data_IF_047362523194
#
_entry.id   IF_047362523194
#
_cell.length_a   1.000
_cell.length_b   1.000
_cell.length_c   1.000
_cell.angle_alpha   90.00
_cell.angle_beta   90.00
_cell.angle_gamma   90.00
#
_symmetry.space_group_name_H-M   'P 1'
#
loop_
_entity.id
_entity.type
_entity.pdbx_description
1 polymer ?
#
# COMPACT_ATOMS: atom_id res chain seq x y z
N UNK A 1 13.08 35.44 -2.14
CA UNK A 1 13.71 35.15 -0.58
C UNK A 1 15.00 36.06 -1.03
N UNK A 2 14.94 36.77 0.31
CA UNK A 2 16.64 37.56 0.52
C UNK A 2 17.92 36.69 0.75
N UNK A 3 18.93 37.05 0.72
CA UNK A 3 20.25 36.55 0.29
C UNK A 3 20.28 36.24 1.64
N UNK A 4 20.14 36.83 2.93
CA UNK A 4 20.19 36.58 4.34
C UNK A 4 19.33 34.77 4.90
N UNK A 5 17.52 35.18 4.14
CA UNK A 5 16.89 33.72 3.98
C UNK A 5 17.51 32.91 3.31
N UNK A 6 17.86 33.18 2.24
CA UNK A 6 18.96 32.13 1.38
C UNK A 6 20.01 31.38 2.20
N UNK A 7 21.03 32.07 2.81
CA UNK A 7 22.09 31.62 3.43
C UNK A 7 21.15 30.88 4.71
N UNK A 8 20.32 31.12 5.31
CA UNK A 8 20.19 30.49 6.85
C UNK A 8 19.28 28.99 6.25
N UNK A 9 18.68 29.19 5.33
CA UNK A 9 18.06 27.88 4.77
C UNK A 9 19.11 26.93 4.22
N UNK A 10 20.27 27.42 3.81
CA UNK A 10 21.28 26.47 2.85
C UNK A 10 21.75 25.56 4.31
N UNK A 11 22.37 26.72 5.68
CA UNK A 11 22.72 25.80 6.54
C UNK A 11 21.63 24.90 7.61
N UNK A 12 20.02 25.40 7.29
CA UNK A 12 19.74 24.40 8.25
C UNK A 12 19.38 23.29 7.49
N UNK A 13 19.51 23.20 5.76
CA UNK A 13 19.34 22.03 5.07
C UNK A 13 20.69 21.17 5.04
N UNK A 14 21.36 21.52 5.59
CA UNK A 14 22.99 20.99 5.51
C UNK A 14 23.19 20.37 7.20
N UNK A 15 22.32 20.63 7.68
CA UNK A 15 22.47 20.04 9.18
C UNK A 15 21.34 18.92 9.59
N UNK A 16 19.95 19.36 8.67
CA UNK A 16 19.10 18.44 8.75
C UNK A 16 19.15 17.19 8.42
N UNK A 17 18.69 16.14 9.61
CA UNK A 17 18.46 14.45 9.41
C UNK A 17 17.47 13.94 8.55
N UNK A 18 16.42 14.95 7.99
CA UNK A 18 15.25 14.96 6.81
C UNK A 18 15.49 16.33 6.03
N UNK A 19 14.90 16.27 5.05
CA UNK A 19 14.23 17.30 4.52
C UNK A 19 12.91 16.83 3.89
N UNK A 20 12.11 17.84 4.37
CA UNK A 20 10.55 18.13 3.27
C UNK A 20 10.71 19.49 2.64
N UNK A 21 10.67 18.96 1.30
CA UNK A 21 10.08 20.17 0.48
C UNK A 21 8.50 20.07 0.30
N UNK A 22 7.91 21.28 0.98
CA UNK A 22 6.68 21.30 0.62
C UNK A 22 6.21 22.42 -0.71
N UNK A 23 6.31 21.85 -1.63
CA UNK A 23 5.95 22.77 -2.56
C UNK A 23 4.24 22.95 -3.19
N UNK A 24 4.12 24.91 -3.09
CA UNK A 24 2.30 24.90 -3.13
C UNK A 24 2.20 25.63 -4.89
N UNK A 25 3.61 25.58 -5.24
CA UNK A 25 3.52 26.20 -6.72
C UNK A 25 3.72 27.34 -6.77
N UNK A 26 4.02 28.43 -5.62
CA UNK A 26 4.88 29.58 -5.00
C UNK A 26 5.97 30.29 -5.83
N UNK A 27 6.84 28.73 -6.36
CA UNK A 27 8.18 29.60 -6.99
C UNK A 27 9.22 29.36 -5.84
N UNK A 28 9.22 28.98 -4.60
CA UNK A 28 10.21 28.44 -3.82
C UNK A 28 11.00 27.38 -3.86
N UNK A 29 10.51 26.55 -3.83
CA UNK A 29 11.16 24.99 -4.55
C UNK A 29 11.68 25.32 -5.93
N UNK A 30 11.43 26.58 -7.13
CA UNK A 30 12.22 26.32 -7.96
C UNK A 30 13.70 27.09 -8.20
N UNK A 31 13.92 27.96 -6.50
CA UNK A 31 15.17 28.40 -6.38
C UNK A 31 16.10 28.05 -6.22
N UNK A 32 17.44 28.10 -7.24
CA UNK A 32 18.12 27.47 -7.63
C UNK A 32 19.29 26.68 -6.84
N UNK A 33 19.40 28.01 -6.26
CA UNK A 33 20.26 27.46 -4.71
C UNK A 33 19.91 27.17 -3.75
N UNK A 34 18.54 26.68 -3.38
CA UNK A 34 17.65 26.05 -2.44
C UNK A 34 17.76 24.50 -3.02
N UNK A 35 17.35 24.31 -4.37
CA UNK A 35 17.65 22.82 -4.93
C UNK A 35 19.06 22.51 -5.45
N UNK A 36 19.87 22.95 -5.28
CA UNK A 36 21.43 22.90 -5.37
C UNK A 36 21.91 22.12 -3.69
N UNK A 37 21.10 22.96 -2.79
CA UNK A 37 21.15 22.35 -1.25
C UNK A 37 20.71 21.35 -0.89
N UNK A 38 19.44 21.14 -1.62
CA UNK A 38 18.55 19.27 -1.38
C UNK A 38 19.56 18.40 -2.25
N UNK A 39 20.19 19.00 -3.24
CA UNK A 39 20.73 17.88 -4.09
C UNK A 39 22.29 17.57 -3.48
N UNK A 40 22.91 18.62 -2.34
CA UNK A 40 24.28 18.38 -1.73
C UNK A 40 24.10 16.92 -0.67
N UNK A 41 22.93 16.86 -0.10
CA UNK A 41 22.36 16.40 1.03
C UNK A 41 22.01 15.11 0.56
N UNK A 42 21.54 14.66 -0.47
CA UNK A 42 20.67 13.59 -1.15
C UNK A 42 21.21 12.26 -0.72
N UNK A 43 22.34 12.07 -0.23
CA UNK A 43 22.83 10.74 0.62
C UNK A 43 23.98 11.52 1.39
N UNK A 44 23.77 11.06 2.63
CA UNK A 44 22.78 10.20 3.43
C UNK A 44 21.36 10.54 3.76
N UNK A 45 21.07 11.90 3.51
CA UNK A 45 19.91 12.88 4.22
C UNK A 45 18.60 12.32 3.10
N UNK A 46 17.35 11.68 3.82
CA UNK A 46 16.25 11.84 3.14
C UNK A 46 15.66 12.70 2.99
N UNK A 47 15.40 12.78 1.39
CA UNK A 47 14.50 13.58 1.16
C UNK A 47 13.02 13.61 0.77
N UNK A 48 12.33 14.06 1.29
CA UNK A 48 10.46 14.04 0.85
C UNK A 48 10.23 15.16 0.02
N UNK A 49 9.89 14.94 -1.29
CA UNK A 49 9.39 16.08 -1.67
C UNK A 49 7.41 15.94 -1.66
N UNK A 50 6.88 17.11 -1.56
CA UNK A 50 5.80 17.20 -1.90
C UNK A 50 5.19 17.78 -3.02
N UNK A 51 5.28 18.07 -4.23
CA UNK A 51 5.28 18.20 -5.57
C UNK A 51 3.65 18.83 -5.64
N UNK A 52 3.79 20.12 -6.40
CA UNK A 52 2.96 21.04 -7.00
C UNK A 52 2.76 20.93 -8.57
N UNK A 53 1.33 20.88 -8.86
CA UNK A 53 1.65 20.93 -10.70
C UNK A 53 1.81 22.35 -11.29
N UNK A 54 2.27 23.13 -10.69
CA UNK A 54 2.63 24.63 -10.90
C UNK A 54 4.32 24.56 -10.52
N UNK A 55 4.63 23.39 -10.05
CA UNK A 55 5.71 23.60 -8.92
C UNK A 55 6.73 22.90 -10.38
N UNK A 56 8.41 23.12 -10.13
CA UNK A 56 9.11 22.78 -10.67
C UNK A 56 9.16 21.12 -10.53
N UNK A 57 9.65 20.65 -11.24
CA UNK A 57 10.38 18.68 -11.14
C UNK A 57 10.79 18.61 -9.48
N UNK A 58 10.63 17.67 -9.16
CA UNK A 58 11.70 17.41 -7.68
C UNK A 58 13.00 16.91 -7.79
N UNK A 59 13.74 17.46 -7.02
CA UNK A 59 14.93 17.14 -7.32
C UNK A 59 15.56 15.82 -7.51
N UNK A 60 15.95 15.46 -8.22
CA UNK A 60 16.77 13.87 -8.85
C UNK A 60 17.37 13.00 -7.31
N UNK A 61 16.91 11.78 -7.25
CA UNK A 61 17.48 11.20 -6.17
C UNK A 61 16.71 11.39 -5.10
N UNK A 62 15.26 12.40 -5.17
CA UNK A 62 14.29 12.40 -4.08
C UNK A 62 13.86 11.31 -3.48
N UNK A 63 13.86 10.55 -2.41
CA UNK A 63 13.66 9.44 -1.57
C UNK A 63 12.15 8.91 -1.55
N UNK A 64 11.56 10.05 -1.23
CA UNK A 64 9.85 10.11 -1.62
C UNK A 64 9.35 10.97 -2.34
N UNK A 65 8.54 11.06 -3.08
CA UNK A 65 7.88 12.10 -3.59
C UNK A 65 6.34 11.64 -3.32
N UNK A 66 5.44 13.29 -2.81
CA UNK A 66 4.22 12.24 -2.12
C UNK A 66 2.98 13.07 -2.61
N UNK A 67 2.75 13.40 -4.25
CA UNK A 67 1.49 13.72 -5.19
C UNK A 67 0.14 13.22 -4.50
N UNK A 68 -0.69 13.66 -4.17
CA UNK A 68 -2.04 13.27 -4.50
C UNK A 68 -2.48 12.58 -5.74
N UNK A 69 -3.75 11.91 -6.12
CA UNK A 69 -3.97 11.22 -7.49
C UNK A 69 -4.13 12.50 -8.77
N UNK A 70 -4.73 13.58 -8.00
CA UNK A 70 -5.17 14.34 -8.93
C UNK A 70 -4.09 14.89 -9.94
N UNK A 71 -3.09 15.33 -8.63
CA UNK A 71 -1.64 15.94 -9.15
C UNK A 71 -0.61 14.78 -9.65
N UNK A 72 -0.50 13.70 -9.56
CA UNK A 72 0.04 12.50 -10.20
C UNK A 72 -0.70 11.95 -11.22
N UNK A 73 -1.67 12.16 -11.79
CA UNK A 73 -2.39 12.30 -12.97
C UNK A 73 -2.13 14.14 -13.67
N UNK A 74 -1.90 14.95 -13.13
CA UNK A 74 -1.88 16.20 -13.89
C UNK A 74 -0.14 15.82 -14.46
N UNK A 75 0.99 15.49 -13.30
CA UNK A 75 2.14 16.00 -13.58
C UNK A 75 2.48 14.40 -14.84
N UNK A 76 1.81 13.35 -14.64
CA UNK A 76 1.83 12.77 -15.69
C UNK A 76 1.94 13.15 -16.95
N UNK A 77 1.08 14.24 -17.18
CA UNK A 77 0.67 14.89 -18.51
C UNK A 77 0.14 13.61 -19.86
N UNK A 78 -0.50 12.64 -19.54
CA UNK A 78 -1.20 11.42 -20.55
C UNK A 78 -2.27 11.14 -19.73
N UNK A 79 -3.63 11.25 -20.47
CA UNK A 79 -4.81 10.31 -20.14
C UNK A 79 -4.58 9.36 -20.93
N UNK A 80 -4.19 8.19 -20.29
CA UNK A 80 -4.16 7.11 -20.71
C UNK A 80 -5.57 6.51 -21.35
N UNK A 81 -5.49 5.46 -22.43
CA UNK A 81 -7.20 5.39 -23.13
C UNK A 81 -7.39 4.32 -22.27
N UNK A 82 -6.79 3.93 -21.45
CA UNK A 82 -6.89 2.54 -20.36
C UNK A 82 -7.29 2.45 -19.07
N UNK A 83 -7.68 3.84 -19.24
CA UNK A 83 -8.06 3.88 -17.37
C UNK A 83 -7.29 4.52 -16.24
N UNK A 84 -7.71 5.16 -15.38
CA UNK A 84 -6.99 5.72 -14.14
C UNK A 84 -6.08 4.74 -13.45
N UNK A 85 -5.33 4.24 -14.28
CA UNK A 85 -4.07 3.49 -13.04
C UNK A 85 -3.33 4.09 -12.43
N UNK A 86 -3.69 4.30 -11.15
CA UNK A 86 -2.47 5.15 -10.35
C UNK A 86 -1.25 4.61 -10.07
N UNK A 87 -1.56 3.19 -10.13
CA UNK A 87 -0.09 2.50 -9.79
C UNK A 87 1.03 2.97 -11.16
N UNK A 88 0.56 3.10 -12.24
CA UNK A 88 1.14 3.47 -13.65
C UNK A 88 1.51 4.94 -13.55
N UNK A 89 0.62 5.47 -13.15
CA UNK A 89 0.90 6.84 -12.87
C UNK A 89 2.67 7.16 -11.97
N UNK A 90 2.59 6.63 -10.89
CA UNK A 90 3.21 6.50 -9.74
C UNK A 90 4.79 6.04 -10.01
N UNK A 91 4.29 4.99 -11.11
CA UNK A 91 5.83 4.40 -11.53
C UNK A 91 6.64 5.08 -12.56
N UNK A 92 5.57 5.71 -13.31
CA UNK A 92 6.06 6.82 -14.27
C UNK A 92 6.94 8.13 -13.63
N UNK A 93 5.69 8.34 -12.92
CA UNK A 93 6.74 9.24 -12.46
C UNK A 93 7.94 9.21 -11.37
N UNK A 94 8.37 8.44 -11.10
CA UNK A 94 9.19 7.75 -10.63
C UNK A 94 10.41 7.59 -11.39
N UNK A 95 10.49 7.18 -12.21
CA UNK A 95 11.17 6.91 -13.24
C UNK A 95 11.49 8.40 -14.13
N UNK A 96 10.79 9.13 -14.50
CA UNK A 96 11.01 10.56 -14.85
C UNK A 96 11.21 11.45 -13.36
N UNK A 97 11.52 11.65 -12.74
CA UNK A 97 12.38 12.30 -12.06
C UNK A 97 13.35 11.72 -11.05
N UNK A 98 13.48 10.45 -11.39
CA UNK A 98 14.58 9.53 -10.76
C UNK A 98 14.44 9.48 -9.01
N UNK A 99 13.49 9.68 -8.75
CA UNK A 99 13.25 9.56 -7.24
C UNK A 99 12.96 8.13 -6.35
N UNK A 100 13.31 7.68 -5.93
CA UNK A 100 13.58 6.34 -5.26
C UNK A 100 11.96 5.71 -5.21
N UNK A 101 11.00 6.30 -4.67
CA UNK A 101 9.73 6.10 -5.04
C UNK A 101 8.78 7.73 -4.69
N UNK A 102 7.86 7.06 -5.45
CA UNK A 102 6.81 8.27 -5.71
C UNK A 102 5.12 7.60 -4.68
N UNK A 103 4.49 8.26 -3.80
CA UNK A 103 3.60 7.90 -2.75
C UNK A 103 2.34 8.81 -3.40
N UNK A 104 1.18 8.00 -3.89
CA UNK A 104 0.60 8.74 -4.13
C UNK A 104 -0.97 8.65 -3.31
N UNK A 105 -1.19 9.54 -2.75
CA UNK A 105 -2.12 9.42 -1.76
C UNK A 105 -3.81 9.81 -2.42
N UNK A 106 -4.51 9.06 -1.74
CA UNK A 106 -5.87 8.16 -2.13
C UNK A 106 -7.05 8.86 -0.99
N UNK A 107 -6.61 9.62 0.04
CA UNK A 107 -7.78 10.08 0.57
C UNK A 107 -8.31 8.55 1.73
N UNK A 108 -9.47 8.66 1.57
CA UNK A 108 -9.97 7.47 2.45
C UNK A 108 -9.63 6.43 1.84
N UNK A 109 -8.96 6.07 0.83
CA UNK A 109 -8.47 4.26 0.16
C UNK A 109 -7.07 4.61 0.49
N UNK A 110 -6.37 5.43 1.64
CA UNK A 110 -5.13 5.36 2.16
C UNK A 110 -3.75 5.79 0.90
N UNK A 111 -2.92 5.15 0.61
CA UNK A 111 -1.45 5.72 -0.35
C UNK A 111 -1.23 4.34 -1.17
N UNK A 112 -0.39 4.85 -2.03
CA UNK A 112 -0.01 3.58 -3.36
C UNK A 112 1.32 4.22 -3.24
N UNK A 113 2.59 3.47 -2.90
CA UNK A 113 3.87 3.56 -2.94
C UNK A 113 4.34 2.74 -3.73
N UNK A 114 4.81 3.18 -4.84
CA UNK A 114 5.79 2.78 -5.97
C UNK A 114 7.07 3.40 -6.54
N UNK A 115 8.10 2.02 -6.96
CA UNK A 115 9.16 2.29 -7.25
C UNK A 115 9.15 2.79 -8.99
N UNK A 116 10.48 3.06 -9.93
CA UNK A 116 10.35 3.06 -11.16
C UNK A 116 9.56 1.77 -11.96
N UNK A 117 10.21 0.05 -11.04
CA UNK A 117 9.68 -0.52 -11.39
C UNK A 117 9.39 -1.74 -10.27
N UNK A 118 9.20 -2.73 -10.25
CA UNK A 118 8.68 -3.70 -9.73
C UNK A 118 6.84 -3.09 -8.81
N UNK A 119 6.59 -4.37 -8.06
CA UNK A 119 4.98 -4.16 -7.66
C UNK A 119 4.58 -3.16 -6.93
N UNK A 120 4.11 -1.76 -6.77
CA UNK A 120 3.49 -1.04 -5.66
C UNK A 120 3.34 -1.64 -4.56
N UNK A 121 3.56 -0.90 -4.01
CA UNK A 121 2.59 -1.07 -2.41
C UNK A 121 1.63 -0.12 -1.76
N UNK A 122 0.62 -0.88 -1.36
CA UNK A 122 -1.11 -0.23 -1.20
C UNK A 122 -1.33 -0.31 0.62
N UNK A 123 -0.90 1.14 1.06
CA UNK A 123 -0.94 1.34 2.60
C UNK A 123 -2.47 1.62 2.43
N UNK A 124 -3.87 1.37 3.09
CA UNK A 124 -5.20 1.48 3.47
C UNK A 124 -4.93 2.14 4.68
N UNK A 125 -6.28 3.17 4.02
CA UNK A 125 -6.64 4.21 4.85
C UNK A 125 -7.17 3.08 6.48
N UNK A 126 -6.98 3.53 7.83
CA UNK A 126 -8.36 3.19 8.60
C UNK A 126 -9.25 3.44 8.48
N UNK A 127 -10.45 2.44 8.91
CA UNK A 127 -11.93 2.79 8.40
C UNK A 127 -12.71 4.07 9.19
N UNK A 128 -11.79 4.01 10.26
CA UNK A 128 -12.46 5.29 11.21
C UNK A 128 -11.91 6.89 10.83
N UNK A 129 -11.45 6.59 9.33
CA UNK A 129 -10.72 8.07 8.64
C UNK A 129 -12.01 8.78 7.79
N UNK A 130 -13.12 8.24 8.36
CA UNK A 130 -14.43 8.85 7.57
C UNK A 130 -15.12 10.02 7.85
N UNK A 131 -15.22 10.85 7.44
CA UNK A 131 -15.77 12.15 8.14
C UNK A 131 -15.71 13.46 8.76
N UNK A 132 -14.27 13.33 7.89
CA UNK A 132 -13.46 14.65 8.73
C UNK A 132 -12.82 15.99 7.68
N UNK A 133 -12.18 16.86 7.52
CA UNK A 133 -11.98 17.73 6.59
C UNK A 133 -10.55 17.62 6.02
N UNK A 134 -9.95 17.00 5.00
CA UNK A 134 -9.38 16.59 4.16
C UNK A 134 -7.97 17.11 4.29
N UNK A 135 -8.43 18.75 4.14
CA UNK A 135 -7.81 20.06 4.38
C UNK A 135 -6.54 19.66 5.53
N UNK A 136 -5.13 19.82 4.49
CA UNK A 136 -3.73 19.66 5.38
C UNK A 136 -3.58 18.34 5.80
N UNK A 137 -4.33 17.15 5.38
CA UNK A 137 -4.48 15.83 5.25
C UNK A 137 -2.63 15.02 4.54
N UNK A 138 -2.47 15.99 3.48
CA UNK A 138 -1.39 15.98 2.69
C UNK A 138 -0.28 16.37 3.01
N UNK A 139 0.07 17.34 4.24
CA UNK A 139 1.13 18.48 4.91
C UNK A 139 1.31 17.39 6.58
N UNK A 140 0.30 16.55 6.43
CA UNK A 140 0.41 15.57 7.97
C UNK A 140 1.08 14.46 7.25
N UNK A 141 0.75 13.51 6.47
CA UNK A 141 1.43 12.76 5.56
C UNK A 141 3.15 13.38 5.10
N UNK A 142 3.66 14.05 4.68
CA UNK A 142 4.12 14.31 4.10
C UNK A 142 5.66 14.76 5.24
N UNK A 143 5.03 15.62 6.38
CA UNK A 143 5.73 15.95 7.38
C UNK A 143 6.09 14.57 8.27
N UNK A 144 4.98 13.93 8.49
CA UNK A 144 5.11 12.59 9.57
C UNK A 144 5.87 11.57 8.56
N UNK A 145 6.26 11.22 7.42
CA UNK A 145 6.87 10.26 6.47
C UNK A 145 8.21 10.68 6.80
N UNK A 146 8.45 11.90 6.15
CA UNK A 146 10.16 12.63 6.65
C UNK A 146 10.58 12.75 7.92
N UNK A 147 9.66 12.81 8.91
CA UNK A 147 9.97 12.34 10.44
C UNK A 147 10.72 10.91 10.80
N UNK A 148 9.75 9.88 10.17
CA UNK A 148 9.59 8.70 10.50
C UNK A 148 11.04 8.26 9.81
N UNK A 149 11.50 9.26 8.57
CA UNK A 149 12.74 8.96 7.57
C UNK A 149 14.10 9.09 8.29
N UNK A 150 13.59 10.21 8.72
CA UNK A 150 14.83 11.20 10.10
C UNK A 150 15.01 9.84 10.74
N UNK A 151 14.24 8.79 11.43
CA UNK A 151 14.30 7.73 12.60
C UNK A 151 15.11 6.60 11.69
N UNK A 152 15.75 6.91 10.50
CA UNK A 152 16.31 5.19 9.65
C UNK A 152 15.42 4.37 9.14
N UNK A 153 14.10 4.43 9.28
CA UNK A 153 12.84 3.27 9.23
C UNK A 153 12.93 3.23 7.78
N UNK A 154 12.16 2.26 7.39
CA UNK A 154 12.37 2.02 5.84
C UNK A 154 10.57 2.70 5.68
N UNK A 155 10.79 3.07 3.77
CA UNK A 155 10.20 3.92 3.32
C UNK A 155 8.60 3.15 3.58
N UNK A 156 8.37 2.00 3.19
CA UNK A 156 7.19 1.12 3.67
C UNK A 156 6.58 1.72 4.77
N UNK A 157 7.70 1.35 6.09
CA UNK A 157 6.71 1.78 7.33
C UNK A 157 6.78 3.17 7.44
N UNK A 158 7.80 4.23 6.87
CA UNK A 158 7.01 5.74 7.07
C UNK A 158 5.81 6.13 6.57
N UNK A 159 5.68 5.16 4.95
CA UNK A 159 4.05 5.73 4.44
C UNK A 159 3.02 5.41 5.02
N UNK A 160 3.18 3.77 6.01
CA UNK A 160 2.31 3.24 6.79
C UNK A 160 2.00 4.37 7.98
N UNK A 161 2.58 4.67 8.70
CA UNK A 161 2.82 5.50 9.96
C UNK A 161 2.27 7.22 9.40
N UNK A 162 2.60 7.42 7.81
CA UNK A 162 1.54 8.59 7.28
C UNK A 162 0.33 8.54 7.19
N UNK A 163 -0.64 7.73 6.75
CA UNK A 163 -2.17 7.37 6.12
C UNK A 163 -2.22 7.25 7.69
N UNK A 164 -1.57 6.50 8.75
CA UNK A 164 -2.07 6.54 10.01
C UNK A 164 -2.59 8.19 10.43
N UNK A 165 -1.02 8.43 10.54
CA UNK A 165 -1.24 9.89 11.47
C UNK A 165 -2.13 11.16 10.42
N UNK A 166 -2.49 10.89 9.18
CA UNK A 166 -3.09 12.05 8.24
C UNK A 166 -4.52 11.55 8.28
N UNK A 167 -5.16 10.32 8.50
CA UNK A 167 -6.19 9.50 9.05
C UNK A 167 -6.62 9.94 10.66
N UNK A 168 -6.08 9.84 11.76
CA UNK A 168 -5.63 10.61 12.71
C UNK A 168 -6.58 12.29 12.97
N UNK A 169 -5.51 12.58 11.92
CA UNK A 169 -5.93 13.91 11.73
C UNK A 169 -6.94 14.40 11.36
N UNK A 170 -7.51 13.61 10.32
CA UNK A 170 -9.30 13.95 9.63
C UNK A 170 -9.93 13.56 10.16
N UNK A 171 -9.82 12.49 11.00
CA UNK A 171 -10.81 11.93 12.41
C UNK A 171 -10.60 12.99 13.25
N UNK A 172 -9.87 13.86 13.71
CA UNK A 172 -10.20 14.68 14.60
C UNK A 172 -10.13 16.04 14.38
N UNK A 173 -10.75 16.39 12.72
CA UNK A 173 -11.63 17.58 12.50
C UNK A 173 -10.77 18.46 11.60
N UNK A 174 -9.44 17.77 10.91
CA UNK A 174 -8.38 18.42 10.12
C UNK A 174 -7.88 19.50 10.48
N UNK A 175 -7.47 20.46 9.44
CA UNK A 175 -7.40 21.89 9.87
C UNK A 175 -8.77 22.82 10.08
N UNK A 176 -9.34 22.13 10.18
CA UNK A 176 -10.46 23.00 10.29
C UNK A 176 -11.10 22.51 12.14
N UNK A 177 -10.27 22.16 13.01
CA UNK A 177 -10.39 22.66 14.61
C UNK A 177 -10.06 23.86 15.01
N UNK A 178 -9.71 24.69 13.98
CA UNK A 178 -10.07 26.09 14.49
C UNK A 178 -11.07 26.95 14.00
N UNK A 179 -12.29 26.47 13.35
CA UNK A 179 -13.38 26.74 13.38
C UNK A 179 -14.55 25.88 12.65
N UNK A 180 -15.40 25.74 13.66
CA UNK A 180 -16.48 24.43 13.58
C UNK A 180 -17.54 24.33 12.28
N UNK A 181 -18.19 23.10 11.99
CA UNK A 181 -18.85 23.06 11.79
C UNK A 181 -18.72 21.12 10.86
N UNK A 182 -19.88 20.31 10.99
CA UNK A 182 -19.95 19.41 11.36
C UNK A 182 -20.40 18.90 9.69
N UNK A 183 -20.21 17.83 8.69
CA UNK A 183 -20.90 17.42 7.91
C UNK A 183 -21.09 16.50 6.94
N UNK A 184 -21.79 15.32 7.09
CA UNK A 184 -21.35 13.36 6.98
C UNK A 184 -21.18 13.26 5.74
N UNK A 185 -20.84 12.06 5.14
CA UNK A 185 -20.58 11.51 4.18
C UNK A 185 -21.34 10.15 4.39
N UNK A 186 -21.46 9.56 2.72
CA UNK A 186 -23.13 8.54 2.86
C UNK A 186 -22.33 7.49 2.75
N UNK A 187 -22.87 6.45 3.99
CA UNK A 187 -22.66 4.92 3.53
C UNK A 187 -22.81 4.25 2.18
N UNK A 188 -21.76 3.62 1.89
CA UNK A 188 -21.89 2.80 0.35
C UNK A 188 -22.89 1.73 0.81
N UNK A 189 -24.21 1.70 0.40
CA UNK A 189 -25.21 0.47 0.48
C UNK A 189 -24.99 -0.58 -0.31
N UNK A 190 -25.16 -1.97 0.15
CA UNK A 190 -25.08 -2.93 -0.70
C UNK A 190 -24.29 -4.40 0.44
N UNK A 191 -24.44 -4.84 1.61
CA UNK A 191 -23.71 -5.73 2.15
C UNK A 191 -24.61 -6.87 1.83
N UNK A 192 -24.78 -7.52 0.99
CA UNK A 192 -26.20 -8.72 0.89
C UNK A 192 -24.98 -9.90 1.33
N UNK A 193 -25.33 -10.59 2.28
CA UNK A 193 -25.20 -12.01 2.68
C UNK A 193 -24.47 -12.65 1.84
N UNK A 194 -23.22 -12.72 1.26
CA UNK A 194 -22.84 -13.58 0.14
C UNK A 194 -22.54 -14.89 0.62
N UNK A 195 -23.64 -15.62 0.49
CA UNK A 195 -23.07 -17.06 0.96
C UNK A 195 -21.61 -17.48 -0.08
N UNK A 196 -20.88 -17.79 1.34
CA UNK A 196 -19.31 -17.76 1.35
C UNK A 196 -19.23 -19.24 0.36
N UNK A 197 -18.71 -19.17 -0.68
CA UNK A 197 -18.18 -20.20 -1.68
C UNK A 197 -16.87 -20.80 -1.00
N UNK A 198 -16.99 -22.21 -0.96
CA UNK A 198 -15.36 -23.07 -1.12
C UNK A 198 -16.07 -24.01 -2.24
N UNK A 199 -14.06 -24.20 -3.03
CA UNK A 199 -13.31 -25.04 -3.87
C UNK A 199 -13.44 -24.09 -5.09
N UNK A 200 -13.04 -24.53 -5.86
CA UNK A 200 -12.13 -24.19 -7.54
C UNK A 200 -13.14 -23.55 -8.23
N UNK A 201 -13.51 -25.05 -8.39
CA UNK A 201 -15.39 -24.37 -9.85
C UNK A 201 -15.93 -23.19 -9.35
N UNK A 202 -16.32 -23.42 -8.15
CA UNK A 202 -17.36 -22.63 -7.57
C UNK A 202 -16.56 -21.32 -7.20
N UNK A 203 -15.39 -21.14 -6.99
CA UNK A 203 -14.21 -19.56 -6.96
C UNK A 203 -14.30 -19.23 -8.63
N UNK A 204 -14.36 -19.97 -9.70
CA UNK A 204 -13.87 -19.97 -10.93
C UNK A 204 -15.50 -18.89 -11.53
N UNK A 205 -16.82 -19.50 -10.94
CA UNK A 205 -17.93 -19.15 -11.10
C UNK A 205 -18.36 -17.93 -10.08
N UNK A 206 -17.67 -17.53 -9.69
CA UNK A 206 -17.54 -16.05 -9.00
C UNK A 206 -16.91 -15.06 -9.59
N UNK A 207 -15.53 -15.68 -9.94
CA UNK A 207 -14.76 -14.97 -10.83
C UNK A 207 -15.30 -13.99 -11.92
N UNK A 208 -15.91 -15.10 -12.80
CA UNK A 208 -17.07 -15.25 -14.36
C UNK A 208 -17.88 -14.18 -14.01
N UNK A 209 -18.81 -14.61 -12.58
CA UNK A 209 -19.99 -13.49 -12.73
C UNK A 209 -19.29 -11.95 -12.11
N UNK A 210 -18.40 -11.74 -11.60
CA UNK A 210 -18.20 -10.13 -11.22
C UNK A 210 -17.08 -9.64 -12.69
N UNK A 211 -16.64 -10.69 -13.66
CA UNK A 211 -16.47 -10.32 -14.51
C UNK A 211 -17.38 -9.13 -15.58
N UNK A 212 -18.54 -10.51 -15.73
CA UNK A 212 -19.54 -10.57 -16.55
C UNK A 212 -20.14 -8.57 -16.24
N UNK A 213 -20.00 -8.67 -14.69
CA UNK A 213 -21.09 -6.76 -14.71
C UNK A 213 -19.30 -5.72 -14.56
N UNK A 214 -18.60 -5.80 -14.99
CA UNK A 214 -17.09 -5.57 -15.01
C UNK A 214 -16.34 -4.68 -13.99
N UNK A 215 -16.61 -5.97 -12.70
CA UNK A 215 -16.01 -5.89 -11.46
C UNK A 215 -15.02 -5.95 -11.30
N UNK A 216 -13.78 -5.91 -10.45
CA UNK A 216 -12.61 -6.45 -10.49
C UNK A 216 -13.00 -7.64 -9.37
N UNK A 217 -11.82 -8.42 -9.91
CA UNK A 217 -11.39 -9.87 -9.14
C UNK A 217 -10.26 -10.01 -8.47
N UNK A 218 -9.88 -9.84 -7.16
CA UNK A 218 -8.83 -9.84 -6.22
C UNK A 218 -8.61 -10.95 -5.81
N UNK A 219 -7.37 -11.41 -5.84
CA UNK A 219 -6.67 -12.67 -5.22
C UNK A 219 -5.32 -12.22 -4.48
N UNK A 220 -5.53 -13.37 -2.85
CA UNK A 220 -4.43 -13.13 -2.30
C UNK A 220 -4.19 -14.57 -1.84
N UNK A 221 -2.57 -14.74 -1.66
CA UNK A 221 -1.67 -16.24 -1.12
C UNK A 221 -1.65 -16.40 -0.49
N UNK A 222 -1.28 -17.62 0.54
CA UNK A 222 -0.91 -17.85 1.93
C UNK A 222 -1.10 -19.04 2.51
N UNK A 223 -0.26 -19.16 3.34
CA UNK A 223 -0.55 -20.92 4.31
C UNK A 223 -1.67 -20.15 5.48
N UNK A 224 -1.63 -19.28 6.03
CA UNK A 224 -2.67 -19.16 6.96
C UNK A 224 -2.66 -20.23 8.27
N UNK A 225 -1.77 -20.79 8.76
CA UNK A 225 -1.57 -21.42 9.78
C UNK A 225 -2.25 -21.43 11.04
N UNK A 226 -1.54 -19.93 11.25
CA UNK A 226 -1.96 -19.59 12.43
C UNK A 226 -2.90 -18.14 12.36
N UNK A 227 -3.73 -18.34 11.75
CA UNK A 227 -4.49 -16.74 11.74
C UNK A 227 -4.17 -15.80 12.95
N UNK A 228 -4.10 -14.64 12.60
CA UNK A 228 -3.70 -13.48 13.48
C UNK A 228 -4.52 -12.46 13.15
N UNK A 229 -4.34 -10.84 13.78
CA UNK A 229 -5.02 -9.66 13.21
C UNK A 229 -4.55 -9.42 12.10
N UNK A 230 -2.63 -9.56 11.75
CA UNK A 230 -1.98 -8.95 10.59
C UNK A 230 -2.30 -9.52 9.51
N UNK A 231 -3.09 -11.36 9.45
CA UNK A 231 -3.53 -11.89 8.52
C UNK A 231 -5.19 -10.81 7.89
N UNK A 232 -5.75 -10.70 9.23
CA UNK A 232 -6.67 -9.88 8.61
C UNK A 232 -7.54 -8.80 8.48
N UNK A 233 -6.22 -7.73 8.79
CA UNK A 233 -6.05 -6.61 7.96
C UNK A 233 -5.35 -7.07 6.82
N UNK A 234 -4.22 -7.71 6.29
CA UNK A 234 -4.03 -7.87 4.61
C UNK A 234 -5.38 -8.62 3.88
N UNK A 235 -6.02 -8.94 4.37
CA UNK A 235 -7.69 -9.77 4.14
C UNK A 235 -8.09 -8.35 3.48
N UNK A 236 -8.81 -7.73 4.90
CA UNK A 236 -9.40 -6.43 4.58
C UNK A 236 -8.80 -5.44 2.81
N UNK A 237 -7.69 -5.30 3.43
CA UNK A 237 -7.09 -4.29 2.68
C UNK A 237 -7.14 -5.20 0.93
N UNK A 238 -6.89 -6.27 0.34
CA UNK A 238 -7.26 -7.25 -0.60
C UNK A 238 -8.69 -6.74 -0.91
N UNK A 239 -9.58 -7.42 -0.40
CA UNK A 239 -10.81 -7.01 -0.67
C UNK A 239 -11.54 -5.63 -0.95
N UNK A 240 -10.76 -4.65 -0.22
CA UNK A 240 -10.69 -3.13 -0.96
C UNK A 240 -9.82 -2.50 -1.77
N UNK A 241 -9.48 -3.46 -2.81
CA UNK A 241 -8.97 -3.40 -3.78
C UNK A 241 -9.87 -3.77 -5.13
N UNK A 242 -11.01 -4.34 -4.58
CA UNK A 242 -11.51 -4.65 -6.16
C UNK A 242 -13.47 -5.59 -5.44
N UNK A 243 -14.02 -6.42 -6.32
CA UNK A 243 -15.34 -6.37 -5.85
C UNK A 243 -15.56 -7.81 -5.15
N UNK A 244 -14.96 -8.59 -5.55
CA UNK A 244 -14.16 -10.01 -4.78
C UNK A 244 -13.19 -9.89 -4.15
N UNK A 245 -13.21 -11.33 -3.35
CA UNK A 245 -11.35 -11.39 -2.61
C UNK A 245 -11.44 -13.06 -2.82
N UNK A 246 -10.39 -13.77 -3.22
CA UNK A 246 -10.62 -15.46 -3.60
C UNK A 246 -9.47 -15.20 -2.89
N UNK A 247 -8.99 -16.29 -1.90
CA UNK A 247 -7.94 -16.41 -1.09
C UNK A 247 -7.64 -18.19 -1.62
N UNK A 248 -6.12 -17.64 -2.11
CA UNK A 248 -5.55 -19.19 -3.04
C UNK A 248 -5.12 -19.91 -1.43
N UNK A 249 -5.02 -21.05 -0.95
CA UNK A 249 -4.70 -21.47 0.59
C UNK A 249 -3.60 -22.66 -0.03
N UNK A 250 -2.28 -22.79 0.24
CA UNK A 250 -1.49 -23.81 0.53
C UNK A 250 -2.17 -25.14 0.82
N UNK A 251 -1.92 -26.86 0.13
CA UNK A 251 -2.76 -27.66 1.05
C UNK A 251 -1.86 -27.84 2.38
N UNK A 252 -2.21 -28.87 3.05
CA UNK A 252 -1.14 -29.78 3.98
C UNK A 252 0.08 -30.06 3.12
N UNK A 253 0.13 -30.72 1.87
CA UNK A 253 1.08 -31.25 1.26
C UNK A 253 1.45 -30.13 1.03
N UNK A 254 1.64 -29.07 0.30
CA UNK A 254 2.20 -28.18 0.13
C UNK A 254 3.15 -27.28 1.19
N UNK A 255 2.40 -27.53 2.02
CA UNK A 255 2.93 -26.63 3.30
C UNK A 255 4.30 -27.72 3.78
N UNK A 256 3.51 -29.33 4.04
CA UNK A 256 4.96 -29.89 4.20
C UNK A 256 6.31 -29.57 3.88
N UNK A 257 6.13 -29.42 2.28
CA UNK A 257 7.21 -29.58 1.98
C UNK A 257 8.12 -28.24 1.62
N UNK A 258 7.54 -26.77 1.78
CA UNK A 258 7.61 -25.37 1.84
C UNK A 258 8.23 -24.75 3.43
N UNK A 259 7.80 -25.97 4.34
CA UNK A 259 8.07 -25.72 5.69
C UNK A 259 8.62 -26.42 6.60
N UNK A 260 8.75 -27.79 6.12
CA UNK A 260 8.94 -29.26 6.86
C UNK A 260 7.53 -29.87 7.35
N UNK A 261 8.08 -31.01 7.84
CA UNK A 261 7.18 -32.06 8.07
C UNK A 261 6.45 -31.61 9.38
N UNK A 262 6.41 -30.78 10.40
CA UNK A 262 6.01 -30.42 11.17
C UNK A 262 5.25 -29.24 11.30
N UNK A 263 4.15 -28.84 9.83
CA UNK A 263 3.49 -28.29 9.24
C UNK A 263 2.86 -28.48 8.26
N UNK A 264 1.72 -27.93 8.05
CA UNK A 264 1.23 -27.26 8.94
C UNK A 264 0.69 -27.54 10.48
N UNK A 265 0.35 -26.45 11.57
CA UNK A 265 -0.61 -26.98 12.49
C UNK A 265 -1.82 -26.84 12.72
N UNK A 266 -2.30 -26.46 11.76
CA UNK A 266 -3.72 -26.44 11.20
C UNK A 266 -4.06 -27.07 10.50
N UNK A 267 -4.58 -27.90 10.06
CA UNK A 267 -5.46 -28.72 8.94
C UNK A 267 -5.90 -28.07 7.83
N UNK A 268 -6.38 -28.16 6.45
CA UNK A 268 -6.57 -27.46 5.43
C UNK A 268 -8.08 -27.29 5.34
N UNK A 269 -8.92 -28.21 6.11
CA UNK A 269 -10.22 -28.48 6.05
C UNK A 269 -10.76 -26.86 7.33
N UNK A 270 -9.55 -26.97 8.78
CA UNK A 270 -10.36 -25.93 9.34
C UNK A 270 -10.12 -24.47 8.58
N UNK A 271 -8.41 -24.72 8.06
CA UNK A 271 -8.00 -23.30 7.77
C UNK A 271 -8.63 -22.82 6.49
N UNK A 272 -9.60 -23.64 5.88
CA UNK A 272 -10.70 -23.45 5.04
C UNK A 272 -11.94 -22.56 5.44
N UNK A 273 -12.04 -23.84 6.46
CA UNK A 273 -13.48 -23.06 7.23
C UNK A 273 -13.16 -21.42 8.14
N UNK A 274 -12.15 -21.40 8.61
CA UNK A 274 -11.85 -20.26 9.03
C UNK A 274 -11.65 -18.76 7.95
N UNK A 275 -11.14 -19.08 7.01
CA UNK A 275 -10.94 -18.29 6.39
C UNK A 275 -12.21 -17.78 5.32
N UNK A 276 -13.33 -18.78 5.00
CA UNK A 276 -14.47 -18.87 4.41
C UNK A 276 -15.09 -18.00 5.46
N UNK A 277 -15.21 -18.19 6.32
CA UNK A 277 -16.14 -17.48 7.92
C UNK A 277 -15.54 -15.60 7.52
N UNK A 278 -14.78 -15.43 7.41
CA UNK A 278 -13.93 -14.27 7.28
C UNK A 278 -14.37 -12.95 6.33
N UNK A 279 -15.31 -12.00 7.08
CA UNK A 279 -16.48 -11.13 5.85
C UNK A 279 -15.75 -10.70 5.01
N UNK A 280 -14.33 -10.50 4.78
CA UNK A 280 -13.79 -9.86 3.70
C UNK A 280 -13.50 -11.05 2.61
N UNK A 281 -13.78 -12.48 2.45
CA UNK A 281 -13.24 -13.49 1.84
C UNK A 281 -14.74 -13.94 1.17
N UNK A 282 -14.51 -13.82 -0.05
CA UNK A 282 -15.40 -14.23 -1.17
C UNK A 282 -15.62 -16.06 -1.58
N UNK A 283 -14.86 -16.07 -1.34
CA UNK A 283 -14.10 -17.24 -1.87
C UNK A 283 -12.81 -18.04 -1.59
N UNK A 284 -12.49 -19.06 -1.00
CA UNK A 284 -11.13 -19.60 -0.66
C UNK A 284 -10.85 -21.31 -1.93
N UNK A 285 -9.75 -21.21 -2.32
CA UNK A 285 -9.37 -22.04 -3.21
C UNK A 285 -7.94 -22.92 -2.67
N UNK A 286 -8.11 -24.14 -2.33
CA UNK A 286 -6.81 -25.05 -2.05
C UNK A 286 -5.95 -25.52 -3.19
N UNK A 287 -4.26 -24.94 -3.01
CA UNK A 287 -3.77 -25.66 -4.27
C UNK A 287 -2.80 -26.43 -3.46
N UNK A 288 -2.49 -27.80 -4.31
CA UNK A 288 -1.15 -28.38 -3.82
C UNK A 288 0.18 -28.38 -3.99
N UNK A 289 0.38 -27.19 -5.30
CA UNK A 289 1.80 -26.48 -5.69
C UNK A 289 2.37 -25.98 -4.91
N UNK A 290 3.78 -25.86 -5.18
CA UNK A 290 4.69 -24.97 -4.04
C UNK A 290 4.44 -23.49 -4.87
N UNK A 291 3.97 -22.84 -5.58
CA UNK A 291 3.85 -21.60 -5.82
C UNK A 291 1.85 -21.42 -6.46
N UNK A 292 1.02 -20.47 -6.43
CA UNK A 292 0.01 -20.29 -6.58
C UNK A 292 0.26 -20.32 -8.07
N UNK A 293 0.94 -20.10 -8.98
CA UNK A 293 1.22 -20.00 -10.81
C UNK A 293 -0.08 -20.61 -11.17
N UNK A 294 -0.22 -21.73 -10.90
CA UNK A 294 -0.73 -22.45 -11.80
C UNK A 294 -2.37 -22.30 -11.68
N UNK A 295 -2.84 -21.93 -10.04
CA UNK A 295 -4.30 -21.45 -9.60
C UNK A 295 -4.59 -20.06 -10.34
N UNK A 296 -3.13 -19.04 -10.57
CA UNK A 296 -3.12 -17.88 -11.11
C UNK A 296 -3.70 -18.00 -12.63
N UNK A 297 -3.15 -18.87 -13.20
CA UNK A 297 -3.39 -18.94 -14.69
C UNK A 297 -4.60 -19.45 -14.93
N UNK A 298 -5.27 -19.93 -14.21
CA UNK A 298 -6.69 -21.00 -14.25
C UNK A 298 -7.82 -19.71 -13.90
N UNK A 299 -7.59 -19.33 -12.61
CA UNK A 299 -8.35 -18.06 -12.33
C UNK A 299 -8.19 -16.51 -12.82
N UNK A 300 -7.27 -15.84 -13.60
CA UNK A 300 -6.84 -14.97 -14.08
C UNK A 300 -7.45 -13.51 -13.20
N UNK A 301 -6.66 -13.68 -11.71
CA UNK A 301 -7.66 -12.24 -11.16
C UNK A 301 -6.30 -10.89 -11.81
N UNK A 302 -7.73 -10.07 -11.73
CA UNK A 302 -7.19 -8.97 -12.26
C UNK A 302 -6.21 -8.10 -11.00
N UNK A 303 -6.36 -8.54 -9.77
CA UNK A 303 -5.01 -7.69 -8.95
C UNK A 303 -4.79 -9.24 -8.11
N UNK A 304 -3.51 -9.42 -7.68
CA UNK A 304 -2.82 -10.17 -6.97
C UNK A 304 -2.11 -9.56 -5.81
N UNK A 305 -2.96 -9.94 -4.54
CA UNK A 305 -1.98 -8.90 -3.38
C UNK A 305 -1.55 -9.97 -2.02
N UNK A 306 -0.66 -9.28 -2.04
CA UNK A 306 0.28 -9.99 -1.42
C UNK A 306 1.02 -9.58 -0.31
N UNK A 307 0.78 -9.87 1.50
CA UNK A 307 1.15 -9.50 2.27
C UNK A 307 2.81 -9.20 2.57
N UNK A 308 3.29 -8.27 3.05
CA UNK A 308 4.51 -8.50 3.66
C UNK A 308 5.60 -7.24 2.99
N UNK A 309 6.58 -7.33 3.75
CA UNK A 309 7.62 -5.74 3.23
C UNK A 309 8.64 -6.52 1.79
N UNK A 310 7.75 -6.06 0.78
CA UNK A 310 8.25 -6.76 -0.50
C UNK A 310 8.94 -5.09 -1.62
N UNK A 311 9.17 -4.39 -1.03
CA UNK A 311 9.57 -3.03 -1.62
C UNK A 311 10.87 -3.06 -1.76
N UNK A 312 10.46 -3.46 -3.77
CA UNK A 312 11.51 -3.00 -4.70
C UNK A 312 11.72 -4.58 -4.74
N UNK A 313 10.88 -5.72 -4.74
CA UNK A 313 11.68 -7.15 -4.76
C UNK A 313 9.97 -7.70 -6.09
N UNK A 314 10.97 -7.93 -7.05
CA UNK A 314 10.05 -8.79 -8.14
C UNK A 314 9.26 -9.82 -7.75
N UNK A 315 8.32 -10.46 -7.40
CA UNK A 315 7.23 -11.29 -7.15
C UNK A 315 6.95 -12.31 -8.36
N UNK A 316 7.40 -13.71 -8.22
CA UNK A 316 7.74 -14.97 -9.51
C UNK A 316 6.46 -14.77 -9.68
N UNK A 317 5.12 -14.35 -8.99
CA UNK A 317 3.92 -14.53 -9.71
C UNK A 317 3.54 -13.07 -10.36
N UNK A 318 4.45 -12.26 -10.43
CA UNK A 318 4.00 -10.97 -11.63
C UNK A 318 4.27 -11.33 -12.94
N UNK A 319 5.07 -12.32 -13.30
CA UNK A 319 5.28 -12.62 -14.89
C UNK A 319 4.01 -13.48 -15.44
N UNK A 320 3.37 -14.19 -14.58
CA UNK A 320 2.39 -14.47 -14.41
C UNK A 320 0.86 -13.74 -14.90
N UNK A 321 0.92 -12.99 -13.84
CA UNK A 321 0.01 -12.06 -14.12
C UNK A 321 -0.26 -10.97 -15.19
N UNK A 322 1.28 -10.68 -15.60
CA UNK A 322 1.39 -9.81 -16.70
C UNK A 322 0.91 -10.46 -18.35
N UNK A 323 0.70 -11.54 -18.45
CA UNK A 323 0.38 -12.74 -19.40
C UNK A 323 -1.07 -12.22 -19.92
N UNK A 324 -1.84 -11.72 -18.97
CA UNK A 324 -3.07 -11.69 -19.11
C UNK A 324 -3.67 -10.70 -18.83
N UNK A 325 -2.66 -9.56 -18.66
CA UNK A 325 -3.02 -7.53 -18.30
C UNK A 325 -3.58 -7.91 -16.42
N UNK A 326 -3.07 -8.95 -15.32
CA UNK A 326 -3.13 -8.95 -14.22
C UNK A 326 -2.14 -7.89 -13.65
N UNK A 327 -2.29 -7.43 -12.28
CA UNK A 327 -1.37 -7.03 -11.29
C UNK A 327 -1.28 -7.72 -10.03
N UNK A 328 0.44 -7.57 -9.76
CA UNK A 328 0.89 -7.90 -8.25
C UNK A 328 0.57 -6.33 -7.52
N UNK A 329 -0.19 -6.73 -6.49
CA UNK A 329 0.01 -5.57 -5.71
C UNK A 329 0.49 -6.18 -4.20
N UNK A 330 1.91 -5.39 -3.35
CA UNK A 330 2.13 -5.42 -1.88
C UNK A 330 1.12 -4.76 -1.26
N UNK A 331 0.76 -5.48 0.37
CA UNK A 331 0.24 -4.66 1.06
C UNK A 331 1.11 -4.77 2.40
N UNK A 332 1.13 -3.88 3.25
CA UNK A 332 1.89 -3.38 4.47
C UNK A 332 1.95 -4.66 5.17
N UNK A 333 2.92 -5.28 5.75
CA UNK A 333 3.20 -5.98 6.82
C UNK A 333 2.78 -5.20 7.99
N UNK A 334 1.86 -5.83 9.02
CA UNK A 334 1.11 -5.55 10.55
C UNK A 334 2.68 -5.67 11.59
N UNK A 335 3.44 -5.23 11.59
CA UNK A 335 4.45 -5.63 12.65
C UNK A 335 4.12 -6.02 13.99
N UNK A 336 4.44 -7.39 14.49
CA UNK A 336 4.39 -7.99 15.58
C UNK A 336 4.24 -9.13 15.73
N UNK A 337 3.20 -9.78 14.74
CA UNK A 337 2.46 -10.83 14.82
C UNK A 337 2.89 -11.66 13.94
N UNK A 338 3.94 -12.42 13.70
CA UNK A 338 3.91 -14.20 12.74
C UNK A 338 3.39 -15.19 13.74
N UNK A 339 3.09 -16.13 12.96
CA UNK A 339 2.67 -17.57 13.31
C UNK A 339 3.67 -17.92 14.08
N UNK A 340 5.17 -17.82 13.23
CA UNK A 340 5.87 -17.87 14.21
C UNK A 340 6.67 -17.64 15.16
N UNK A 341 6.49 -16.60 15.46
CA UNK A 341 6.36 -15.33 17.27
C UNK A 341 5.73 -15.80 17.62
N UNK A 342 4.40 -16.14 17.31
CA UNK A 342 3.15 -16.60 18.11
C UNK A 342 3.81 -17.96 18.82
N UNK A 343 4.39 -18.85 17.84
CA UNK A 343 4.80 -20.28 18.48
C UNK A 343 5.78 -20.39 19.38
N UNK A 344 7.27 -19.64 19.08
CA UNK A 344 8.10 -18.91 19.57
C UNK A 344 7.68 -18.68 21.37
N UNK A 345 6.94 -17.47 21.37
CA UNK A 345 6.12 -16.97 22.48
C UNK A 345 4.98 -18.27 23.42
N UNK A 346 4.59 -19.31 22.58
CA UNK A 346 3.76 -20.35 23.22
C UNK A 346 4.81 -20.99 23.87
N UNK A 347 5.72 -22.06 23.17
CA UNK A 347 6.99 -22.63 23.59
C UNK A 347 7.91 -21.88 24.91
N UNK A 348 8.15 -20.71 25.09
CA UNK A 348 8.68 -20.01 25.79
C UNK A 348 8.09 -19.90 27.20
N UNK A 349 6.38 -19.76 27.22
CA UNK A 349 5.51 -19.18 28.21
C UNK A 349 5.62 -21.29 28.68
N UNK A 350 5.54 -22.21 28.28
CA UNK A 350 5.18 -23.48 28.34
C UNK A 350 6.67 -24.34 29.26
N UNK A 351 7.59 -23.43 28.86
CA UNK A 351 8.58 -23.88 29.84
C UNK A 351 8.94 -23.06 30.86
N UNK A 352 8.28 -22.37 31.53
CA UNK A 352 7.91 -21.39 32.71
C UNK A 352 7.14 -22.79 33.55
#
# INVERSE_FOLDING_TARGET
PSAAQLAAARDAISEAAAVLVSDYGRGVAAVPELREAVARVLVPVPVVWDPHPRGPEPVAGSLLVTPNANEAVALAGSRSEHGSDVARYAAELARRWRAAYVCVTRGGEGALLAGAEGPPLVVPAPATAAGGDPCGAGDRFASRAAMVLAGGELPSTAVARAVAAASEFVAAGGAGTAFGGSSGSPARAGAGSHGQVVGEGAALALADRVRARGGTVVATGGCFDLLHAGHVSVLRAARALGDCLIVLLNSDASMRRLKGADRPLVEQADRVAVLAALDPVDAVVVFDEDTPAAALERLRPDVFAKGGDYAGRELPETAVLERYGGHAIVLPYVAGRSTTRLIEEATLRGAS
#
